data_IF_913847586619
#
_entry.id   IF_913847586619
#
_cell.length_a   1.000
_cell.length_b   1.000
_cell.length_c   1.000
_cell.angle_alpha   90.00
_cell.angle_beta   90.00
_cell.angle_gamma   90.00
#
_symmetry.space_group_name_H-M   'P 1'
#
loop_
_entity.id
_entity.type
_entity.pdbx_description
1 polymer ?
#
# COMPACT_ATOMS: atom_id res chain seq x y z
N UNK A 1 -7.50 22.07 40.62
CA UNK A 1 -6.39 22.11 39.31
C UNK A 1 -6.01 19.82 39.81
N UNK A 2 -6.35 19.19 39.11
CA UNK A 2 -6.14 17.95 39.41
C UNK A 2 -5.00 17.75 39.34
N UNK A 3 -4.99 16.87 40.34
CA UNK A 3 -3.44 15.82 40.22
C UNK A 3 -3.32 14.64 39.42
N UNK A 4 -2.11 14.55 38.32
CA UNK A 4 -2.39 13.64 37.43
C UNK A 4 -2.91 13.63 36.52
N UNK A 5 -2.38 13.95 35.17
CA UNK A 5 -2.53 14.11 33.65
C UNK A 5 -2.42 14.96 33.05
N UNK A 6 -2.07 15.11 31.80
CA UNK A 6 -1.39 16.17 30.82
C UNK A 6 -2.81 16.64 30.41
N UNK A 7 -3.95 17.15 31.61
CA UNK A 7 -4.98 17.67 30.93
C UNK A 7 -6.46 16.49 30.05
N UNK A 8 -7.69 17.07 30.58
CA UNK A 8 -8.65 16.52 30.04
C UNK A 8 -8.57 16.25 28.25
N UNK A 9 -8.31 16.83 27.25
CA UNK A 9 -8.38 17.29 26.07
C UNK A 9 -7.44 16.25 25.75
N UNK A 10 -5.85 15.85 26.37
CA UNK A 10 -4.70 14.46 26.23
C UNK A 10 -5.72 13.24 26.54
N UNK A 11 -6.00 13.21 27.51
CA UNK A 11 -7.18 11.92 27.74
C UNK A 11 -7.95 11.27 26.77
N UNK A 12 -8.57 12.46 26.49
CA UNK A 12 -9.65 11.58 25.50
C UNK A 12 -8.84 11.72 23.89
N UNK A 13 -7.84 12.28 23.78
CA UNK A 13 -7.02 12.01 22.66
C UNK A 13 -6.56 10.32 22.79
N UNK A 14 -6.04 10.26 23.90
CA UNK A 14 -5.57 8.50 24.45
C UNK A 14 -6.63 7.42 24.56
N UNK A 15 -8.30 7.83 24.99
CA UNK A 15 -9.28 6.77 24.30
C UNK A 15 -9.83 7.03 23.37
N UNK A 16 -9.60 7.88 22.57
CA UNK A 16 -9.60 7.60 20.75
C UNK A 16 -8.63 6.49 20.01
N UNK A 17 -7.50 7.28 20.43
CA UNK A 17 -5.89 6.09 20.03
C UNK A 17 -6.72 4.74 20.49
N UNK A 18 -7.03 4.25 21.65
CA UNK A 18 -7.32 3.54 22.29
C UNK A 18 -8.06 2.60 21.78
N UNK A 19 -9.05 3.12 20.91
CA UNK A 19 -10.68 2.73 20.74
C UNK A 19 -11.24 2.74 21.32
N UNK A 20 -11.14 3.26 22.72
CA UNK A 20 -12.18 3.70 23.79
C UNK A 20 -13.47 4.38 23.70
N UNK A 21 -12.91 5.49 22.88
CA UNK A 21 -13.86 6.60 21.89
C UNK A 21 -13.98 6.37 20.64
N UNK A 22 -14.81 6.12 20.15
CA UNK A 22 -14.85 6.00 18.31
C UNK A 22 -15.30 7.30 18.22
N UNK A 23 -14.97 7.96 17.24
CA UNK A 23 -15.08 9.01 16.20
C UNK A 23 -15.81 8.40 15.07
N UNK A 24 -16.69 9.72 14.85
CA UNK A 24 -16.96 10.99 15.61
C UNK A 24 -17.22 11.42 17.48
N UNK A 25 -16.01 12.40 17.59
CA UNK A 25 -15.98 12.27 19.00
C UNK A 25 -17.49 13.62 19.08
N UNK A 26 -18.22 12.89 20.17
CA UNK A 26 -19.41 13.66 20.95
C UNK A 26 -19.27 13.83 22.76
N UNK A 27 -19.65 14.47 22.83
CA UNK A 27 -20.05 15.11 24.56
C UNK A 27 -20.73 13.76 25.19
N UNK A 28 -21.59 13.19 24.35
CA UNK A 28 -22.02 11.94 25.46
C UNK A 28 -21.05 10.88 25.32
N UNK A 29 -20.17 10.73 24.30
CA UNK A 29 -19.34 10.03 24.21
C UNK A 29 -17.92 10.08 25.34
N UNK A 30 -17.36 11.56 25.57
CA UNK A 30 -16.58 12.41 26.23
C UNK A 30 -16.78 11.54 27.67
N UNK A 31 -18.06 12.34 27.79
CA UNK A 31 -18.90 11.56 29.13
C UNK A 31 -18.93 10.47 29.66
N UNK A 32 -19.52 9.57 28.91
CA UNK A 32 -19.21 7.95 29.13
C UNK A 32 -17.63 7.63 29.19
N UNK A 33 -16.75 7.60 28.89
CA UNK A 33 -15.34 7.65 28.82
C UNK A 33 -14.72 8.33 29.99
N UNK A 34 -14.84 9.73 30.27
CA UNK A 34 -14.82 10.13 31.64
C UNK A 34 -15.39 9.25 32.45
N UNK A 35 -16.75 8.72 33.26
CA UNK A 35 -17.32 7.98 34.00
C UNK A 35 -16.86 6.71 34.18
N UNK A 36 -16.55 6.43 33.26
CA UNK A 36 -15.88 4.63 32.85
C UNK A 36 -13.84 4.47 33.35
N UNK A 37 -13.78 5.69 33.27
CA UNK A 37 -12.11 5.73 33.54
C UNK A 37 -11.78 6.73 34.46
N UNK A 38 -13.19 7.12 35.55
CA UNK A 38 -12.87 7.92 36.86
C UNK A 38 -12.40 9.01 36.90
N UNK A 39 -12.55 9.39 35.69
CA UNK A 39 -11.89 11.12 35.19
C UNK A 39 -13.07 11.81 35.74
N UNK A 40 -12.68 12.94 36.56
CA UNK A 40 -13.51 14.07 37.69
C UNK A 40 -13.01 15.33 36.48
N UNK A 41 -13.99 15.77 35.56
CA UNK A 41 -14.52 16.89 34.67
C UNK A 41 -15.88 17.02 34.58
N UNK A 42 -15.72 18.49 35.21
CA UNK A 42 -17.38 18.97 34.79
C UNK A 42 -18.12 19.25 33.68
N UNK A 43 -19.27 19.29 33.12
CA UNK A 43 -20.04 19.09 32.34
C UNK A 43 -19.20 20.78 31.75
N UNK A 44 -19.51 21.45 31.94
CA UNK A 44 -18.80 22.94 31.17
C UNK A 44 -17.02 22.63 30.70
N UNK A 45 -16.51 21.84 31.47
CA UNK A 45 -14.74 21.24 31.16
C UNK A 45 -14.90 20.27 30.04
N UNK A 46 -16.02 19.28 30.26
CA UNK A 46 -15.75 18.73 28.46
C UNK A 46 -16.60 19.64 27.30
N UNK A 47 -17.59 20.67 27.89
CA UNK A 47 -18.06 20.95 26.39
C UNK A 47 -16.95 21.94 25.96
N UNK A 48 -16.68 22.87 26.98
CA UNK A 48 -15.27 23.94 26.29
C UNK A 48 -13.92 23.11 25.91
N UNK A 49 -13.10 21.81 26.61
CA UNK A 49 -12.37 21.21 25.54
C UNK A 49 -12.72 21.20 24.40
N UNK A 50 -13.98 20.41 24.27
CA UNK A 50 -14.48 19.67 22.34
C UNK A 50 -14.79 21.42 22.20
N UNK A 51 -15.45 22.63 22.53
CA UNK A 51 -15.57 23.65 21.95
C UNK A 51 -14.68 24.71 21.54
N UNK A 52 -13.74 24.46 22.14
CA UNK A 52 -12.32 25.14 21.74
C UNK A 52 -11.73 24.86 21.07
N UNK A 53 -12.23 24.09 19.96
CA UNK A 53 -12.02 23.72 18.22
C UNK A 53 -12.12 24.74 17.54
N UNK A 54 -13.13 25.67 17.45
CA UNK A 54 -13.76 26.24 16.82
C UNK A 54 -13.96 27.68 16.35
N UNK A 55 -13.27 28.67 17.95
CA UNK A 55 -13.75 30.27 17.32
C UNK A 55 -12.59 30.83 18.58
N UNK A 56 -11.52 31.42 17.69
CA UNK A 56 -10.55 32.31 18.77
C UNK A 56 -10.89 33.73 18.60
N UNK A 57 -11.80 33.89 20.17
CA UNK A 57 -11.56 35.16 20.55
C UNK A 57 -11.36 35.67 21.98
N UNK A 58 -11.18 34.80 22.88
CA UNK A 58 -11.10 34.75 24.45
C UNK A 58 -10.03 33.52 25.01
N UNK A 59 -9.03 33.87 25.16
CA UNK A 59 -7.81 33.39 25.51
C UNK A 59 -6.61 32.66 24.95
N UNK A 60 -5.26 32.69 24.90
CA UNK A 60 -4.55 32.43 23.92
C UNK A 60 -3.75 31.05 24.79
N UNK A 61 -4.25 30.18 25.45
CA UNK A 61 -3.66 29.72 26.58
C UNK A 61 -4.15 28.10 26.84
N UNK A 62 -4.94 27.79 25.77
CA UNK A 62 -4.86 26.17 25.92
C UNK A 62 -5.04 25.68 24.50
N UNK A 63 -4.46 24.32 24.94
CA UNK A 63 -3.59 23.60 23.22
C UNK A 63 -5.11 23.32 22.77
N UNK A 64 -5.05 23.00 20.94
CA UNK A 64 -6.20 22.80 20.90
C UNK A 64 -6.10 21.01 20.43
N UNK A 65 -6.92 20.14 20.89
CA UNK A 65 -6.63 18.96 19.95
C UNK A 65 -7.90 18.29 19.27
N UNK A 66 -8.77 19.16 18.76
CA UNK A 66 -9.68 18.55 18.37
C UNK A 66 -10.02 19.64 16.97
N UNK A 67 -10.85 19.42 15.82
CA UNK A 67 -11.61 20.04 14.78
C UNK A 67 -13.08 19.62 14.82
N UNK A 68 -13.78 20.48 14.76
CA UNK A 68 -15.10 20.52 14.52
C UNK A 68 -15.42 19.49 13.55
N UNK A 69 -17.20 19.03 12.60
CA UNK A 69 -16.75 18.12 11.25
C UNK A 69 -18.29 18.38 11.55
N UNK A 70 -18.92 19.14 12.05
CA UNK A 70 -20.70 19.32 11.92
C UNK A 70 -21.44 18.63 13.31
N UNK A 71 -22.76 19.24 13.48
CA UNK A 71 -23.08 18.91 14.38
C UNK A 71 -23.13 18.55 15.81
N UNK A 72 -22.00 18.78 16.18
CA UNK A 72 -21.73 19.05 17.89
C UNK A 72 -20.62 17.58 17.75
N UNK A 73 -20.26 17.26 16.57
CA UNK A 73 -19.14 16.05 16.55
C UNK A 73 -17.68 16.74 16.45
N UNK A 74 -16.53 15.63 16.59
CA UNK A 74 -15.71 16.38 16.43
C UNK A 74 -14.54 15.35 16.06
N UNK A 75 -13.18 15.62 15.25
CA UNK A 75 -12.37 14.64 15.56
C UNK A 75 -11.39 15.00 16.18
N UNK A 76 -9.91 14.23 16.30
CA UNK A 76 -8.76 14.55 17.30
C UNK A 76 -7.86 15.23 15.90
N UNK A 77 -7.12 16.39 15.92
CA UNK A 77 -6.18 16.76 15.08
C UNK A 77 -5.27 16.14 14.46
N UNK A 78 -4.94 15.82 13.21
CA UNK A 78 -3.88 14.83 12.78
C UNK A 78 -2.30 14.74 13.73
N UNK A 79 -2.31 15.90 14.23
CA UNK A 79 -0.94 16.16 14.49
C UNK A 79 -0.38 15.10 16.30
N UNK A 80 -2.38 15.13 16.75
CA UNK A 80 -2.19 14.00 17.62
C UNK A 80 -2.33 12.51 17.47
N UNK A 81 -2.40 12.14 15.99
CA UNK A 81 -2.58 10.70 15.81
C UNK A 81 -1.09 10.66 15.80
N UNK A 82 -0.58 9.14 15.93
CA UNK A 82 0.59 8.36 15.94
C UNK A 82 0.99 8.99 14.53
N UNK A 83 2.20 9.59 14.19
CA UNK A 83 2.80 9.54 12.56
C UNK A 83 3.07 8.23 12.80
N UNK A 84 2.43 7.66 11.34
CA UNK A 84 2.71 6.65 10.79
C UNK A 84 3.95 6.13 10.60
N UNK A 85 4.72 5.42 11.13
CA UNK A 85 6.29 5.24 10.68
C UNK A 85 5.88 3.61 9.66
N UNK A 86 7.30 3.94 8.38
CA UNK A 86 7.25 2.79 7.02
C UNK A 86 8.59 2.00 7.26
N UNK A 87 7.90 0.85 7.38
CA UNK A 87 9.15 -0.10 7.51
C UNK A 87 9.47 -1.00 5.98
N UNK A 88 10.73 -1.68 5.97
CA UNK A 88 11.02 -2.21 5.22
C UNK A 88 11.38 -4.05 5.47
N UNK A 89 10.67 -5.31 5.40
CA UNK A 89 11.02 -6.42 5.88
C UNK A 89 11.18 -7.42 5.03
N UNK A 90 12.21 -7.62 5.02
CA UNK A 90 13.06 -9.32 4.57
C UNK A 90 12.18 -10.08 5.30
N UNK A 91 11.70 -11.29 4.03
CA UNK A 91 11.32 -12.67 4.46
C UNK A 91 11.99 -13.12 3.63
N UNK A 92 12.48 -14.66 3.88
CA UNK A 92 12.74 -15.01 3.04
C UNK A 92 12.00 -16.59 2.96
N UNK A 93 11.00 -16.64 1.57
CA UNK A 93 10.41 -16.84 1.64
C UNK A 93 10.67 -18.62 1.56
N UNK A 94 11.84 -18.86 1.41
CA UNK A 94 12.24 -20.74 0.98
C UNK A 94 12.58 -21.51 3.05
N UNK A 95 12.39 -20.54 3.75
CA UNK A 95 12.76 -20.83 5.10
C UNK A 95 11.55 -21.12 5.36
N UNK A 96 10.66 -20.57 5.14
CA UNK A 96 8.75 -20.80 6.10
C UNK A 96 8.24 -21.79 5.09
N UNK A 97 7.19 -22.16 5.04
CA UNK A 97 5.74 -22.82 4.40
C UNK A 97 4.97 -21.40 4.20
N UNK A 98 5.17 -20.45 4.46
CA UNK A 98 4.02 -19.31 3.74
C UNK A 98 5.21 -18.39 3.25
N UNK A 99 4.46 -17.13 2.44
CA UNK A 99 5.21 -16.49 2.00
C UNK A 99 4.17 -14.93 1.75
N UNK A 100 4.72 -13.90 1.86
CA UNK A 100 3.76 -12.76 1.33
C UNK A 100 3.16 -12.87 0.14
N UNK A 101 3.55 -13.32 -0.92
CA UNK A 101 3.62 -13.62 -2.77
C UNK A 101 2.21 -14.24 -2.66
N UNK A 102 2.23 -15.48 -1.76
CA UNK A 102 0.95 -16.43 -1.50
C UNK A 102 0.11 -16.23 -0.64
N UNK A 103 0.33 -14.95 0.19
CA UNK A 103 -0.61 -14.87 0.94
C UNK A 103 -1.81 -14.11 0.62
N UNK A 104 -2.94 -14.39 1.25
CA UNK A 104 -3.97 -13.58 0.47
C UNK A 104 -4.49 -12.13 1.56
N UNK A 105 -4.72 -10.82 0.42
CA UNK A 105 -5.09 -9.77 0.78
C UNK A 105 -6.07 -10.38 1.88
N UNK A 106 -5.80 -9.25 3.21
CA UNK A 106 -6.75 -9.08 4.40
C UNK A 106 -6.39 -10.62 5.44
N UNK A 107 -5.41 -10.88 4.99
CA UNK A 107 -4.75 -12.29 5.96
C UNK A 107 -3.53 -11.89 6.39
N UNK A 108 -3.16 -11.80 7.59
CA UNK A 108 -1.87 -11.80 8.48
C UNK A 108 -1.03 -13.10 8.64
N UNK A 109 0.05 -12.82 9.11
CA UNK A 109 1.23 -14.02 9.32
C UNK A 109 2.40 -12.89 10.56
N UNK A 110 2.44 -14.10 11.90
CA UNK A 110 3.21 -13.75 12.76
C UNK A 110 4.82 -13.75 12.16
N UNK A 111 5.27 -12.78 12.77
CA UNK A 111 7.12 -12.98 12.11
C UNK A 111 7.40 -12.55 13.75
N UNK A 112 8.54 -13.46 14.05
CA UNK A 112 9.35 -12.81 15.21
C UNK A 112 10.80 -12.07 14.85
N UNK A 113 10.86 -11.07 15.80
CA UNK A 113 12.73 -11.01 16.48
C UNK A 113 13.73 -11.96 16.39
N UNK A 114 13.60 -13.00 16.20
CA UNK A 114 13.94 -14.51 16.33
C UNK A 114 14.20 -14.99 14.57
N UNK A 115 15.10 -15.65 14.33
CA UNK A 115 15.01 -16.87 13.36
C UNK A 115 14.60 -18.00 13.40
N UNK A 116 14.23 -19.15 12.81
CA UNK A 116 14.05 -20.34 12.91
C UNK A 116 14.84 -21.36 14.17
N UNK A 117 15.81 -20.65 14.12
CA UNK A 117 17.37 -21.55 14.70
C UNK A 117 17.19 -20.71 16.17
N UNK A 118 16.17 -20.04 16.44
CA UNK A 118 16.77 -18.87 17.75
C UNK A 118 17.12 -18.00 17.74
N UNK A 119 18.32 -17.52 16.71
CA UNK A 119 19.03 -16.65 17.01
C UNK A 119 18.37 -15.08 16.54
N UNK A 120 18.78 -13.94 17.32
CA UNK A 120 18.72 -12.20 17.28
C UNK A 120 18.36 -12.76 15.30
N UNK A 121 17.16 -11.75 15.23
CA UNK A 121 17.44 -10.74 14.00
C UNK A 121 18.11 -9.63 13.75
N UNK A 122 19.14 -9.23 12.75
CA UNK A 122 19.34 -8.16 12.55
C UNK A 122 18.43 -7.03 12.59
N UNK A 123 19.06 -5.60 13.13
CA UNK A 123 18.10 -4.71 13.57
C UNK A 123 17.15 -4.77 14.20
N UNK A 124 17.43 -5.47 15.44
CA UNK A 124 16.76 -5.70 16.83
C UNK A 124 15.61 -4.28 17.24
N UNK A 125 16.62 -3.14 17.07
CA UNK A 125 15.64 -2.44 17.65
C UNK A 125 14.30 -1.59 16.57
N UNK A 126 14.30 -2.00 15.59
CA UNK A 126 13.03 -1.95 14.63
C UNK A 126 12.04 -2.97 14.93
N UNK A 127 12.05 -3.67 15.72
CA UNK A 127 11.23 -5.04 16.16
C UNK A 127 10.78 -4.01 17.88
N UNK A 128 11.30 -3.62 18.24
CA UNK A 128 11.20 -2.67 19.34
C UNK A 128 10.45 -1.62 18.91
N UNK A 129 10.51 -0.63 18.49
CA UNK A 129 10.14 0.57 17.68
C UNK A 129 9.06 0.11 16.87
N UNK A 130 8.93 -0.52 16.40
CA UNK A 130 7.29 -0.58 15.34
C UNK A 130 6.56 -0.66 15.90
N UNK A 131 5.14 -0.15 15.76
CA UNK A 131 3.71 -0.24 16.75
C UNK A 131 2.63 -0.75 15.54
N UNK A 132 1.74 -1.05 16.02
CA UNK A 132 0.51 -1.15 15.27
C UNK A 132 0.48 -0.08 14.45
N UNK A 133 -0.63 -0.24 13.21
CA UNK A 133 -0.52 0.19 12.27
C UNK A 133 0.41 1.58 11.02
N UNK A 134 1.32 0.61 11.73
CA UNK A 134 2.76 1.24 10.76
C UNK A 134 2.26 -0.06 9.61
N UNK A 135 3.01 0.75 8.00
CA UNK A 135 2.61 0.27 7.21
C UNK A 135 4.29 -0.29 6.77
N UNK A 136 4.52 -1.17 6.03
CA UNK A 136 5.38 -2.22 5.98
C UNK A 136 5.78 -2.63 4.37
N UNK A 137 6.65 -2.67 3.75
CA UNK A 137 7.05 -3.16 2.64
C UNK A 137 7.60 -4.50 2.67
N UNK A 138 6.98 -5.66 1.93
CA UNK A 138 7.34 -6.82 2.28
C UNK A 138 8.16 -7.17 0.93
N UNK A 139 9.31 -7.48 1.83
CA UNK A 139 10.65 -7.97 0.47
C UNK A 139 10.77 -8.98 0.23
N UNK A 140 10.03 -10.27 -0.31
CA UNK A 140 10.61 -11.59 -0.45
C UNK A 140 12.21 -11.58 -0.46
N UNK A 141 12.94 -12.51 0.02
CA UNK A 141 14.89 -12.70 -0.57
C UNK A 141 14.06 -14.59 -0.85
N UNK A 142 15.22 -14.86 -1.67
CA UNK A 142 15.62 -16.31 -1.91
C UNK A 142 15.25 -16.33 -2.98
N UNK A 143 13.74 -17.01 -3.92
CA UNK A 143 13.66 -17.52 -5.51
C UNK A 143 13.21 -15.95 -6.10
N UNK A 144 12.44 -15.33 -5.29
CA UNK A 144 11.76 -14.14 -5.81
C UNK A 144 12.64 -12.77 -5.80
N UNK A 145 13.24 -12.29 -4.68
CA UNK A 145 13.97 -11.29 -4.69
C UNK A 145 13.56 -9.85 -5.00
N UNK A 146 12.17 -9.64 -4.83
CA UNK A 146 11.42 -8.17 -5.05
C UNK A 146 10.19 -8.14 -3.61
N UNK A 147 10.14 -6.85 -3.96
CA UNK A 147 8.85 -6.81 -3.40
C UNK A 147 7.46 -7.16 -4.06
N UNK A 148 6.69 -8.12 -2.99
CA UNK A 148 5.87 -8.79 -2.95
C UNK A 148 4.31 -7.70 -2.48
N UNK A 149 4.52 -6.98 -1.10
CA UNK A 149 3.11 -6.96 -1.06
C UNK A 149 3.47 -5.83 -0.29
N UNK A 150 2.37 -5.07 0.39
CA UNK A 150 2.47 -3.87 1.57
C UNK A 150 1.38 -4.61 2.60
N UNK A 151 2.24 -4.72 3.52
CA UNK A 151 1.86 -4.95 4.80
C UNK A 151 1.14 -3.97 5.83
N UNK A 152 0.22 -3.70 6.62
CA UNK A 152 0.28 -3.64 7.68
C UNK A 152 0.17 -3.78 9.22
N UNK A 153 0.96 -3.68 10.05
CA UNK A 153 0.90 -3.94 11.73
C UNK A 153 -0.10 -4.36 12.32
N UNK A 154 -0.88 -5.12 12.63
CA UNK A 154 -2.37 -5.40 12.90
C UNK A 154 -1.93 -5.95 14.86
N UNK A 155 -1.04 -6.67 15.43
CA UNK A 155 -0.67 -6.57 17.05
C UNK A 155 1.28 -6.97 16.63
N UNK A 156 1.25 -6.58 17.96
CA UNK A 156 2.42 -6.67 18.56
C UNK A 156 2.71 -7.11 20.54
N UNK A 157 3.23 -8.28 20.30
CA UNK A 157 3.34 -8.29 21.85
C UNK A 157 4.72 -9.17 21.81
N UNK A 158 4.82 -9.53 23.30
CA UNK A 158 6.49 -10.11 24.02
C UNK A 158 5.80 -11.48 24.90
N UNK A 159 6.25 -12.85 23.91
CA UNK A 159 6.38 -13.77 24.71
C UNK A 159 7.45 -14.33 25.12
N UNK A 160 7.80 -14.90 26.48
CA UNK A 160 9.33 -15.55 26.86
C UNK A 160 10.18 -14.75 26.36
N UNK A 161 10.58 -13.39 26.42
CA UNK A 161 11.27 -12.51 25.46
C UNK A 161 11.12 -12.03 24.40
N UNK A 162 10.81 -13.29 23.64
CA UNK A 162 10.64 -13.22 22.27
C UNK A 162 9.66 -11.92 21.48
N UNK A 163 9.57 -10.75 20.98
CA UNK A 163 9.24 -9.96 20.43
C UNK A 163 8.09 -10.27 19.28
N UNK A 164 6.95 -10.62 18.75
CA UNK A 164 5.76 -10.96 17.66
C UNK A 164 5.45 -10.18 17.22
N UNK A 165 5.47 -9.95 15.80
CA UNK A 165 4.51 -8.83 15.05
C UNK A 165 3.65 -9.37 14.37
N UNK A 166 2.58 -9.66 14.08
CA UNK A 166 1.50 -9.78 13.31
C UNK A 166 1.39 -8.84 12.45
N UNK A 167 1.46 -9.47 10.55
CA UNK A 167 1.59 -8.07 9.41
C UNK A 167 0.52 -8.62 8.66
N UNK A 168 -0.25 -7.98 8.51
CA UNK A 168 -1.68 -8.31 7.55
C UNK A 168 -1.26 -7.80 6.37
N UNK A 169 -1.28 -8.61 5.07
CA UNK A 169 -1.22 -7.84 3.79
C UNK A 169 -1.91 -7.31 3.91
N UNK A 170 -2.64 -5.86 3.15
CA UNK A 170 -3.34 -5.03 2.64
C UNK A 170 -3.17 -4.69 1.15
N UNK A 171 -1.98 -5.04 0.62
CA UNK A 171 -2.01 -5.00 -0.79
C UNK A 171 -1.42 -6.02 -1.47
N UNK A 172 -1.54 -6.32 -3.11
CA UNK A 172 -0.83 -7.37 -3.37
C UNK A 172 -0.31 -6.79 -4.71
N UNK A 173 0.70 -7.70 -5.39
CA UNK A 173 0.89 -6.64 -6.63
C UNK A 173 0.93 -8.23 -8.49
N UNK A 174 1.15 -8.21 -9.12
CA UNK A 174 1.06 -8.90 -10.44
C UNK A 174 2.36 -8.48 -10.69
N UNK A 175 3.05 -7.60 -10.81
CA UNK A 175 4.52 -7.40 -11.27
C UNK A 175 5.67 -7.03 -10.08
N UNK A 176 6.57 -7.20 -9.54
CA UNK A 176 6.93 -6.77 -8.84
C UNK A 176 8.52 -6.06 -9.04
N UNK A 177 8.68 -5.39 -7.90
CA UNK A 177 9.76 -4.49 -7.94
C UNK A 177 10.82 -5.01 -7.51
N UNK A 178 12.26 -5.14 -8.19
CA UNK A 178 13.21 -5.80 -7.63
C UNK A 178 14.29 -4.64 -7.07
N UNK A 179 15.26 -5.29 -6.59
CA UNK A 179 16.18 -4.76 -5.93
C UNK A 179 17.14 -3.63 -7.07
N UNK A 180 17.60 -4.49 -8.03
CA UNK A 180 17.83 -3.53 -9.03
C UNK A 180 17.33 -2.93 -10.45
N UNK A 181 16.09 -2.73 -10.28
CA UNK A 181 15.30 -1.88 -11.01
C UNK A 181 14.83 -0.74 -10.11
N UNK A 182 15.15 -0.65 -8.47
CA UNK A 182 15.48 0.53 -7.57
C UNK A 182 16.61 1.28 -7.55
N UNK A 183 17.67 0.60 -7.47
CA UNK A 183 19.38 0.87 -7.58
C UNK A 183 19.18 1.71 -8.42
N UNK A 184 17.98 1.80 -10.11
CA UNK A 184 18.34 2.49 -11.25
C UNK A 184 17.43 4.35 -11.00
N UNK A 185 17.05 4.33 -10.17
CA UNK A 185 16.31 5.44 -9.24
C UNK A 185 16.92 6.50 -8.57
N UNK A 186 16.99 7.75 -9.19
CA UNK A 186 17.91 8.65 -8.35
C UNK A 186 17.31 9.36 -6.71
N UNK A 187 15.88 9.06 -7.03
CA UNK A 187 14.92 9.10 -5.90
C UNK A 187 15.08 8.18 -4.98
N UNK A 188 15.88 6.93 -5.03
CA UNK A 188 15.83 5.72 -4.17
C UNK A 188 17.74 5.38 -3.75
N UNK A 189 18.71 6.59 -4.41
CA UNK A 189 19.64 6.39 -4.18
C UNK A 189 20.74 6.91 -2.51
N UNK A 190 19.98 7.25 -1.90
CA UNK A 190 19.98 7.55 -0.55
C UNK A 190 19.20 6.25 0.23
N UNK A 191 17.98 5.86 -0.52
CA UNK A 191 17.91 4.73 0.40
C UNK A 191 18.08 3.26 1.48
N UNK A 192 18.29 3.68 2.26
CA UNK A 192 19.01 1.99 3.28
C UNK A 192 19.00 1.09 2.30
N UNK A 193 17.57 0.68 3.14
CA UNK A 193 17.14 -0.95 2.35
C UNK A 193 17.63 -1.03 1.00
N UNK A 194 17.24 0.02 0.04
CA UNK A 194 17.42 -0.70 -1.28
C UNK A 194 19.38 -0.63 -1.58
N UNK A 195 20.19 -0.05 -0.80
CA UNK A 195 21.55 0.08 -0.91
C UNK A 195 21.96 -1.16 -0.02
N UNK A 196 21.60 -1.17 0.91
CA UNK A 196 22.22 -1.95 2.39
C UNK A 196 21.22 -3.04 3.03
N UNK A 197 20.60 -3.71 2.14
CA UNK A 197 19.37 -4.81 2.43
C UNK A 197 19.62 -5.49 3.44
N UNK A 198 21.06 -5.45 4.10
CA UNK A 198 21.64 -6.88 4.73
C UNK A 198 21.30 -7.33 6.32
N UNK A 199 19.61 -7.43 6.46
CA UNK A 199 19.17 -7.17 7.42
C UNK A 199 17.62 -8.06 7.41
N UNK A 200 16.76 -7.96 8.73
CA UNK A 200 15.39 -8.68 8.55
C UNK A 200 14.19 -7.25 8.32
N UNK A 201 14.52 -6.74 9.15
CA UNK A 201 13.37 -5.44 9.57
C UNK A 201 14.21 -3.74 9.47
N UNK A 202 13.77 -3.08 9.01
CA UNK A 202 14.45 -1.49 8.24
C UNK A 202 13.64 -0.63 8.50
N UNK A 203 13.98 0.84 9.79
CA UNK A 203 12.98 1.60 9.32
C UNK A 203 13.06 2.33 7.85
N UNK A 204 12.10 2.37 7.28
CA UNK A 204 12.22 3.55 5.93
C UNK A 204 11.50 4.79 6.04
N UNK A 205 12.36 5.97 5.19
CA UNK A 205 12.06 7.14 5.39
C UNK A 205 10.07 7.34 5.04
N UNK A 206 9.80 8.28 4.92
CA UNK A 206 8.24 8.54 4.27
C UNK A 206 8.08 8.37 3.02
N UNK A 207 9.09 9.12 2.24
CA UNK A 207 9.35 9.91 1.14
C UNK A 207 10.21 8.53 0.35
N UNK A 208 10.82 7.72 0.77
CA UNK A 208 11.37 6.62 0.34
C UNK A 208 10.16 5.75 0.40
N UNK A 209 9.21 5.62 1.23
CA UNK A 209 7.84 4.22 0.69
C UNK A 209 7.04 4.76 0.17
N UNK A 210 6.84 6.19 -0.27
CA UNK A 210 5.57 6.47 -0.86
C UNK A 210 6.24 6.64 -2.32
N UNK A 211 7.61 7.30 -2.49
CA UNK A 211 8.52 6.37 -4.04
C UNK A 211 8.52 4.97 -4.73
N UNK A 212 8.47 4.19 -3.52
CA UNK A 212 8.37 2.69 -3.43
C UNK A 212 6.90 2.37 -3.89
N UNK A 213 6.14 2.77 -3.45
CA UNK A 213 4.68 2.47 -3.40
C UNK A 213 4.13 2.88 -4.86
N UNK A 214 4.81 4.44 -5.16
CA UNK A 214 4.15 4.81 -6.49
C UNK A 214 4.84 4.12 -7.63
N UNK A 215 6.21 3.30 -7.16
CA UNK A 215 6.44 2.39 -8.74
C UNK A 215 6.09 1.21 -8.35
N UNK A 216 5.68 0.98 -7.63
CA UNK A 216 5.13 -0.72 -7.48
C UNK A 216 3.59 -0.39 -7.99
N UNK A 217 3.06 0.99 -8.09
CA UNK A 217 1.42 1.02 -8.58
C UNK A 217 1.68 1.14 -10.08
N UNK A 218 2.86 1.89 -10.19
CA UNK A 218 3.34 2.23 -11.79
C UNK A 218 3.47 1.15 -12.61
N UNK A 219 4.51 0.00 -11.81
CA UNK A 219 4.33 -1.38 -12.64
C UNK A 219 3.18 -2.37 -12.77
N UNK A 220 2.38 -2.53 -11.66
CA UNK A 220 1.03 -2.94 -11.39
C UNK A 220 -0.21 -2.17 -12.34
N UNK A 221 0.05 -1.31 -12.53
CA UNK A 221 -0.64 -0.22 -13.63
C UNK A 221 0.59 0.02 -14.77
N UNK A 222 0.68 -1.08 -16.06
CA UNK A 222 1.31 -1.35 -17.03
C UNK A 222 1.42 -0.41 -17.95
N UNK A 223 1.70 1.13 -17.43
CA UNK A 223 2.06 2.42 -17.51
C UNK A 223 3.18 3.25 -17.49
N UNK A 224 3.73 2.95 -16.56
CA UNK A 224 4.60 4.02 -15.76
C UNK A 224 6.18 3.95 -16.25
N UNK A 225 6.68 2.55 -17.10
CA UNK A 225 7.41 2.67 -17.96
C UNK A 225 7.21 2.99 -18.98
N UNK A 226 6.16 2.77 -19.79
CA UNK A 226 5.93 3.79 -21.06
C UNK A 226 5.46 4.72 -20.29
N UNK A 227 5.31 5.93 -19.59
CA UNK A 227 4.58 7.12 -18.73
C UNK A 227 6.07 7.72 -19.14
N UNK A 228 6.95 7.50 -18.70
CA UNK A 228 8.81 8.17 -18.32
C UNK A 228 8.81 8.05 -19.47
N UNK A 229 8.78 6.75 -20.20
CA UNK A 229 9.40 6.88 -21.92
C UNK A 229 8.53 8.12 -22.97
N UNK A 230 6.92 7.99 -22.45
CA UNK A 230 6.22 8.57 -23.16
C UNK A 230 6.44 10.26 -22.92
N UNK A 231 6.63 10.53 -21.98
CA UNK A 231 6.94 12.13 -21.07
C UNK A 231 8.35 12.81 -21.95
N UNK A 232 9.52 11.85 -22.04
CA UNK A 232 10.83 11.86 -22.74
C UNK A 232 10.18 11.68 -24.32
N UNK A 233 9.64 11.00 -24.73
CA UNK A 233 8.91 11.18 -25.95
C UNK A 233 8.23 12.69 -26.60
N UNK A 234 7.69 12.91 -25.73
CA UNK A 234 6.92 14.48 -25.30
C UNK A 234 7.70 15.55 -25.81
N UNK A 235 8.52 15.87 -24.94
CA UNK A 235 9.86 16.38 -24.89
C UNK A 235 10.78 16.23 -26.06
N UNK A 236 10.87 15.37 -26.73
CA UNK A 236 11.93 15.00 -27.80
C UNK A 236 10.89 15.49 -29.21
N UNK A 237 9.73 15.36 -29.26
CA UNK A 237 8.94 15.61 -29.87
C UNK A 237 8.99 17.30 -30.24
N UNK A 238 9.11 18.11 -28.73
CA UNK A 238 9.25 19.66 -28.92
C UNK A 238 10.20 20.11 -29.79
N UNK A 239 11.01 19.16 -29.71
CA UNK A 239 12.61 19.41 -30.21
C UNK A 239 12.43 19.53 -32.42
N UNK A 240 13.24 20.51 -33.20
CA UNK A 240 12.96 20.02 -34.20
C UNK A 240 14.04 18.44 -34.91
N UNK A 241 13.38 18.35 -36.04
CA UNK A 241 14.04 16.99 -36.65
C UNK A 241 15.39 17.05 -36.61
N UNK A 242 16.53 18.29 -36.80
CA UNK A 242 18.22 18.65 -36.59
C UNK A 242 18.35 17.66 -35.45
N UNK A 243 17.82 18.72 -34.38
CA UNK A 243 18.29 18.38 -33.06
C UNK A 243 18.31 16.83 -33.07
N UNK A 244 16.76 16.52 -33.07
CA UNK A 244 16.67 14.52 -32.51
C UNK A 244 17.68 14.28 -33.39
N UNK A 245 17.91 14.33 -34.60
CA UNK A 245 18.92 13.42 -35.85
C UNK A 245 20.25 13.95 -35.17
N UNK A 246 20.84 15.06 -34.86
CA UNK A 246 21.90 15.39 -33.85
C UNK A 246 21.88 13.93 -32.89
N UNK A 247 21.36 14.13 -32.14
CA UNK A 247 21.15 13.04 -30.65
C UNK A 247 21.51 11.85 -31.02
N UNK A 248 20.32 11.11 -32.35
CA UNK A 248 20.73 9.99 -32.46
C UNK A 248 22.10 9.48 -33.38
N UNK A 249 22.69 10.92 -34.10
CA UNK A 249 23.84 10.05 -34.74
C UNK A 249 25.02 10.35 -33.78
N UNK A 250 25.08 10.96 -32.14
CA UNK A 250 25.73 11.08 -31.17
C UNK A 250 25.31 9.81 -30.60
N UNK A 251 24.69 9.24 -30.46
CA UNK A 251 24.33 7.87 -29.70
C UNK A 251 25.18 6.70 -29.53
N UNK A 252 26.04 6.75 -29.16
CA UNK A 252 27.24 5.90 -28.67
C UNK A 252 26.92 4.25 -29.23
N UNK A 253 26.10 3.85 -27.99
CA UNK A 253 25.38 2.72 -28.08
C UNK A 253 24.14 2.30 -28.08
N UNK A 254 23.46 1.79 -29.58
CA UNK A 254 22.35 1.39 -29.83
C UNK A 254 21.67 0.42 -29.30
N UNK A 255 22.11 -0.38 -28.38
CA UNK A 255 21.51 -1.00 -27.40
C UNK A 255 20.49 -0.44 -26.39
N UNK A 256 19.65 -0.86 -25.85
CA UNK A 256 18.74 -0.24 -24.78
C UNK A 256 19.31 -1.20 -23.72
N UNK A 257 19.59 -0.08 -22.27
CA UNK A 257 19.40 -1.38 -21.36
C UNK A 257 18.41 -1.66 -21.40
N UNK A 258 18.70 -3.24 -20.06
CA UNK A 258 17.86 -3.90 -20.18
C UNK A 258 17.72 -4.34 -18.64
N UNK A 259 16.58 -4.61 -18.48
CA UNK A 259 16.06 -4.40 -16.78
C UNK A 259 14.91 -5.68 -16.20
N UNK A 260 15.14 -6.69 -15.55
CA UNK A 260 14.75 -7.69 -15.17
C UNK A 260 13.29 -7.27 -14.35
N UNK A 261 12.09 -7.99 -14.81
CA UNK A 261 11.12 -7.94 -14.27
C UNK A 261 10.32 -8.98 -13.98
N UNK A 262 10.01 -9.26 -12.58
CA UNK A 262 9.41 -10.38 -12.10
C UNK A 262 8.02 -10.25 -11.94
N UNK A 263 7.26 -11.31 -12.48
CA UNK A 263 5.77 -11.23 -13.01
C UNK A 263 5.31 -12.59 -11.97
N UNK A 264 3.99 -12.46 -11.10
CA UNK A 264 3.51 -13.46 -10.73
C UNK A 264 2.55 -13.57 -11.60
N UNK A 265 2.01 -14.88 -12.33
CA UNK A 265 1.14 -15.08 -13.00
C UNK A 265 -0.19 -16.03 -12.15
N UNK A 266 -1.36 -16.17 -12.60
CA UNK A 266 -2.19 -16.97 -11.71
C UNK A 266 -2.70 -18.08 -13.21
N UNK A 267 -2.46 -19.61 -12.40
CA UNK A 267 -3.03 -20.57 -13.45
C UNK A 267 -4.49 -20.58 -13.49
N UNK A 268 -5.09 -19.57 -14.40
CA UNK A 268 -6.25 -19.50 -14.41
C UNK A 268 -7.28 -20.77 -15.07
N UNK A 269 -8.53 -21.01 -14.59
CA UNK A 269 -9.24 -22.33 -14.68
C UNK A 269 -9.48 -22.37 -16.36
N UNK A 270 -9.10 -23.22 -17.26
CA UNK A 270 -9.32 -23.26 -18.80
C UNK A 270 -10.87 -23.05 -19.03
N UNK A 271 -11.77 -23.74 -18.13
CA UNK A 271 -13.13 -23.80 -18.06
C UNK A 271 -14.12 -22.44 -18.11
N UNK A 272 -13.75 -21.75 -17.37
CA UNK A 272 -14.03 -20.19 -16.99
C UNK A 272 -13.78 -19.58 -18.09
N UNK A 273 -12.75 -19.85 -18.60
CA UNK A 273 -12.30 -18.78 -19.82
C UNK A 273 -13.08 -19.20 -21.05
N UNK A 274 -13.10 -20.48 -21.20
CA UNK A 274 -13.92 -21.30 -22.57
C UNK A 274 -15.64 -20.45 -22.74
N UNK A 275 -15.99 -20.74 -21.28
CA UNK A 275 -17.73 -20.25 -21.22
C UNK A 275 -17.56 -19.20 -21.11
N UNK A 276 -16.50 -17.87 -20.78
CA UNK A 276 -16.92 -16.45 -21.08
C UNK A 276 -16.51 -16.43 -22.29
N UNK A 277 -15.73 -17.00 -23.04
CA UNK A 277 -15.20 -16.58 -24.52
C UNK A 277 -16.46 -16.82 -25.46
N UNK A 278 -17.11 -18.33 -25.01
CA UNK A 278 -18.05 -18.58 -25.56
C UNK A 278 -19.72 -17.96 -25.66
N UNK A 279 -19.81 -17.49 -24.20
CA UNK A 279 -21.04 -16.57 -24.17
C UNK A 279 -20.89 -15.15 -24.67
N UNK A 280 -19.55 -14.74 -24.74
CA UNK A 280 -19.49 -13.63 -25.74
C UNK A 280 -19.63 -13.60 -26.74
N UNK A 281 -19.36 -14.87 -27.47
CA UNK A 281 -19.59 -15.30 -29.41
C UNK A 281 -19.00 -13.61 -29.96
N UNK A 282 -17.98 -14.20 -30.07
CA UNK A 282 -17.01 -12.65 -30.54
C UNK A 282 -17.23 -11.22 -30.34
N UNK A 283 -18.34 -10.94 -29.63
CA UNK A 283 -18.38 -9.44 -29.12
C UNK A 283 -18.13 -9.07 -27.98
N UNK A 284 -17.46 -8.02 -28.07
CA UNK A 284 -17.11 -7.07 -26.78
C UNK A 284 -17.95 -7.32 -25.48
N UNK A 285 -17.64 -7.81 -24.38
CA UNK A 285 -19.07 -7.30 -23.28
C UNK A 285 -19.03 -6.14 -22.49
N UNK A 286 -17.91 -5.43 -22.75
CA UNK A 286 -17.63 -3.87 -22.52
C UNK A 286 -18.23 -3.14 -23.76
N UNK A 287 -17.91 -2.94 -24.77
CA UNK A 287 -17.86 -2.05 -26.09
C UNK A 287 -19.06 -1.96 -26.90
N UNK A 288 -19.77 -3.57 -26.45
CA UNK A 288 -20.65 -4.17 -27.34
C UNK A 288 -20.23 -4.45 -29.12
N UNK A 289 -18.81 -4.26 -29.39
CA UNK A 289 -18.30 -4.38 -30.83
C UNK A 289 -17.76 -6.16 -30.78
N UNK A 290 -18.29 -6.01 -31.95
CA UNK A 290 -17.11 -7.46 -32.77
C UNK A 290 -15.40 -7.22 -32.30
N UNK A 291 -14.99 -8.37 -31.97
CA UNK A 291 -13.77 -8.88 -32.03
C UNK A 291 -12.93 -7.85 -33.08
N UNK A 292 -11.88 -7.25 -32.55
CA UNK A 292 -10.89 -6.42 -33.63
C UNK A 292 -10.29 -7.31 -34.53
N UNK A 293 -9.87 -8.63 -34.83
CA UNK A 293 -9.64 -9.54 -35.70
C UNK A 293 -9.60 -11.32 -34.64
N UNK A 294 -9.34 -12.03 -35.47
CA UNK A 294 -9.20 -13.25 -35.70
C UNK A 294 -7.83 -13.93 -35.03
N UNK A 295 -7.83 -15.33 -34.66
CA UNK A 295 -7.07 -15.50 -33.82
C UNK A 295 -6.29 -16.17 -35.57
N UNK A 296 -4.74 -15.95 -35.54
CA UNK A 296 -4.30 -16.92 -36.78
C UNK A 296 -4.12 -18.27 -36.30
N UNK A 297 -3.78 -18.90 -35.11
CA UNK A 297 -4.10 -19.94 -35.14
C UNK A 297 -5.30 -20.94 -35.11
N UNK A 298 -6.80 -20.63 -35.26
CA UNK A 298 -7.95 -20.98 -35.17
C UNK A 298 -8.81 -20.49 -35.74
N UNK A 299 -9.05 -19.34 -36.43
CA UNK A 299 -9.69 -18.58 -36.96
C UNK A 299 -10.50 -17.56 -35.80
N UNK A 300 -10.60 -18.13 -34.44
CA UNK A 300 -11.51 -17.92 -33.96
C UNK A 300 -11.76 -15.69 -32.98
N UNK A 301 -13.17 -15.34 -32.96
CA UNK A 301 -12.59 -13.69 -32.73
C UNK A 301 -11.82 -13.93 -31.39
N UNK A 302 -10.65 -12.82 -31.34
CA UNK A 302 -9.74 -11.94 -30.19
C UNK A 302 -10.74 -11.44 -29.13
N UNK A 303 -10.71 -11.77 -28.49
CA UNK A 303 -11.24 -11.77 -27.11
C UNK A 303 -10.71 -11.92 -25.82
N UNK A 304 -9.79 -11.14 -25.12
CA UNK A 304 -9.19 -11.14 -23.66
C UNK A 304 -10.20 -11.23 -22.41
N UNK A 305 -10.28 -12.10 -21.56
CA UNK A 305 -11.08 -12.59 -20.12
C UNK A 305 -10.42 -11.82 -19.32
N UNK A 306 -11.31 -10.87 -18.92
CA UNK A 306 -10.90 -10.10 -17.67
C UNK A 306 -11.98 -10.49 -16.24
N UNK A 307 -11.19 -9.95 -15.37
CA UNK A 307 -11.97 -10.40 -13.73
C UNK A 307 -12.34 -9.02 -13.44
N UNK A 308 -13.34 -8.96 -13.57
CA UNK A 308 -14.22 -7.97 -12.82
C UNK A 308 -13.67 -7.29 -11.58
N UNK A 309 -13.52 -8.15 -10.36
CA UNK A 309 -12.08 -8.14 -9.08
C UNK A 309 -11.40 -8.99 -9.35
N UNK A 310 -9.95 -8.21 -10.00
CA UNK A 310 -9.19 -9.05 -10.59
C UNK A 310 -8.41 -10.15 -9.08
N UNK A 311 -7.94 -11.36 -9.97
CA UNK A 311 -7.78 -12.08 -8.94
C UNK A 311 -6.45 -12.08 -8.15
N UNK A 312 -5.29 -10.56 -8.15
CA UNK A 312 -4.59 -10.08 -7.55
C UNK A 312 -5.11 -9.66 -6.34
N UNK A 313 -5.75 -8.93 -6.67
CA UNK A 313 -6.79 -8.33 -5.26
C UNK A 313 -7.97 -8.84 -4.48
N UNK A 314 -7.50 -10.64 -4.82
CA UNK A 314 -8.45 -11.59 -4.18
C UNK A 314 -9.88 -11.81 -5.16
N UNK A 315 -9.86 -11.45 -6.10
CA UNK A 315 -11.25 -12.23 -7.31
C UNK A 315 -11.21 -13.41 -6.90
N UNK A 316 -12.14 -14.32 -7.41
CA UNK A 316 -12.26 -15.38 -7.74
C UNK A 316 -12.45 -16.01 -9.38
N UNK A 317 -11.47 -16.97 -9.44
CA UNK A 317 -11.58 -17.57 -10.88
C UNK A 317 -12.80 -17.87 -11.02
N UNK A 318 -14.06 -17.33 -11.31
CA UNK A 318 -15.05 -17.59 -11.38
C UNK A 318 -15.93 -16.87 -12.93
N UNK A 319 -17.15 -17.38 -13.83
CA UNK A 319 -17.23 -16.50 -15.05
C UNK A 319 -18.42 -15.61 -14.46
N UNK A 320 -18.89 -15.50 -13.27
CA UNK A 320 -19.39 -14.22 -12.74
C UNK A 320 -18.81 -13.06 -12.36
N UNK A 321 -17.62 -13.55 -12.07
CA UNK A 321 -16.07 -12.51 -12.15
C UNK A 321 -15.27 -12.13 -13.14
N UNK A 322 -15.85 -12.65 -14.73
CA UNK A 322 -14.87 -12.34 -15.61
C UNK A 322 -15.86 -11.72 -16.59
N UNK A 323 -15.44 -11.10 -17.71
CA UNK A 323 -16.01 -10.70 -18.66
C UNK A 323 -14.73 -10.72 -19.95
N UNK A 324 -15.17 -10.89 -20.84
CA UNK A 324 -14.68 -11.20 -22.45
C UNK A 324 -14.54 -9.28 -23.28
N UNK A 325 -13.52 -8.76 -23.66
CA UNK A 325 -13.30 -8.05 -23.88
C UNK A 325 -12.29 -7.85 -25.10
N UNK A 326 -12.44 -6.41 -26.06
CA UNK A 326 -11.24 -6.41 -27.10
C UNK A 326 -10.30 -5.75 -26.49
N UNK A 327 -8.94 -6.03 -27.00
CA UNK A 327 -8.08 -5.60 -26.44
C UNK A 327 -7.75 -4.28 -25.82
N UNK A 328 -8.54 -3.26 -27.01
CA UNK A 328 -8.69 -1.70 -26.33
C UNK A 328 -9.41 -1.27 -25.35
N UNK A 329 -10.62 -2.62 -24.69
CA UNK A 329 -11.26 -2.09 -23.64
C UNK A 329 -10.78 -2.90 -22.48
N UNK A 330 -10.03 -3.97 -23.25
CA UNK A 330 -9.32 -4.83 -21.90
C UNK A 330 -8.10 -3.43 -20.93
N UNK A 331 -7.50 -2.92 -22.16
CA UNK A 331 -6.17 -1.86 -21.68
C UNK A 331 -7.15 -0.37 -21.19
N UNK A 332 -8.07 0.15 -21.03
CA UNK A 332 -8.66 0.62 -21.04
C UNK A 332 -9.32 0.37 -19.17
N UNK A 333 -9.69 -1.12 -18.97
CA UNK A 333 -10.40 -1.60 -17.88
C UNK A 333 -8.82 -1.60 -16.64
N UNK A 334 -7.57 -1.50 -17.23
CA UNK A 334 -6.56 -1.69 -16.30
C UNK A 334 -5.98 -0.26 -16.41
N UNK A 335 -6.47 1.00 -17.06
CA UNK A 335 -5.39 1.71 -17.53
C UNK A 335 -6.31 3.15 -17.37
N UNK A 336 -7.74 3.22 -17.74
CA UNK A 336 -9.05 4.33 -17.72
C UNK A 336 -8.38 4.78 -19.15
#
# INVERSE_FOLDING_TARGET
MAKHGDGLGYEIVKGVLNGDIIEPITYEKVKAYCKNNGIDASQNHMRVILSNASENTHSPTYKRYFERVGGGEYVILQEFRPKKSYYWLNVDSTKYDWSFSDLKVGRSQEYSNLNPNGNKRKNENCFKSIKVDDLVVAYETGDVKAITAICKVIDKYEDNAELIIEFEKIKDFEVYLTINSMKGSKDLEECNPVNFHRGTLFELEEEHYHIITNMLNELNTTDDIYGDLYKKVQESKKDSEIERRKRLENHLNPVPESFEVKTRAFKRNPDVIAEVLIRANGVCEKCNKEAPFFRASDGTPYLEVHHIKRLADGGEDTVENAIAVCPNCHRELHFG
#
